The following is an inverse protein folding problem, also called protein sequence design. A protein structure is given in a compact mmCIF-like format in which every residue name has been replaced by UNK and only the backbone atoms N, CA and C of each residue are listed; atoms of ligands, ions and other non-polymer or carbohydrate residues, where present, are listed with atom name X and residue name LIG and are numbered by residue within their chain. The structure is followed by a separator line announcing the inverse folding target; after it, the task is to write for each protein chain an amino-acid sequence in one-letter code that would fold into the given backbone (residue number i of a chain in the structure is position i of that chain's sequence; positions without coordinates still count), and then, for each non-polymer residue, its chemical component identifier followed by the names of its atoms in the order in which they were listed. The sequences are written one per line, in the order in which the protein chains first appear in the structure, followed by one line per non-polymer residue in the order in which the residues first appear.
data_IF_986830281700
#
_entry.id   IF_986830281700
#
_cell.length_a   1.000
_cell.length_b   1.000
_cell.length_c   1.000
_cell.angle_alpha   90.00
_cell.angle_beta   90.00
_cell.angle_gamma   90.00
#
_symmetry.space_group_name_H-M   'P 1'
#
loop_
_entity.id
_entity.type
_entity.pdbx_description
1 polymer ?
#
# COMPACT_ATOMS: atom_id res chain seq x y z
N UNK A 1 -6.42 -33.46 19.29
CA UNK A 1 -5.15 -33.22 19.60
C UNK A 1 -5.29 -31.53 18.92
N UNK A 2 -5.61 -30.65 20.04
CA UNK A 2 -5.58 -29.14 19.63
C UNK A 2 -4.86 -28.26 19.34
N UNK A 3 -4.28 -27.84 17.81
CA UNK A 3 -3.08 -27.14 17.67
C UNK A 3 -2.97 -25.88 18.46
N UNK A 4 -1.97 -26.00 19.42
CA UNK A 4 -1.81 -24.66 20.57
C UNK A 4 -1.96 -23.46 19.06
N UNK A 5 -2.29 -22.78 19.43
CA UNK A 5 -2.79 -21.16 18.71
C UNK A 5 -1.75 -20.63 19.49
N UNK A 6 -0.30 -20.20 18.83
CA UNK A 6 0.87 -19.71 19.22
C UNK A 6 0.74 -17.96 19.92
N UNK A 7 1.20 -18.39 21.18
CA UNK A 7 1.06 -17.09 21.96
C UNK A 7 1.55 -15.84 21.35
N UNK A 8 0.69 -14.93 21.65
CA UNK A 8 0.56 -13.22 21.25
C UNK A 8 1.33 -12.87 22.01
N UNK A 9 2.51 -12.68 22.05
CA UNK A 9 3.21 -11.86 23.50
C UNK A 9 2.95 -10.64 23.43
N UNK A 10 2.22 -9.93 24.16
CA UNK A 10 1.69 -9.16 24.77
C UNK A 10 3.25 -7.54 24.53
N UNK A 11 2.70 -6.24 24.47
CA UNK A 11 3.97 -4.89 24.63
C UNK A 11 3.01 -4.01 24.51
N UNK A 12 2.64 -3.34 25.25
CA UNK A 12 1.33 -1.76 25.14
C UNK A 12 1.85 -1.34 24.13
N UNK A 13 0.82 -0.70 22.73
CA UNK A 13 0.62 0.40 22.12
C UNK A 13 1.01 -0.15 20.17
N UNK A 14 0.14 -1.69 20.05
CA UNK A 14 -0.10 -2.21 19.16
C UNK A 14 -0.96 -1.91 17.93
N UNK A 15 -0.87 -0.44 17.79
CA UNK A 15 -1.76 -0.16 16.38
C UNK A 15 -0.58 0.21 15.38
N UNK A 16 -1.10 -0.56 14.08
CA UNK A 16 -0.38 0.35 12.64
C UNK A 16 -0.10 1.76 13.01
N UNK A 17 0.85 2.40 12.68
CA UNK A 17 1.08 4.01 12.67
C UNK A 17 1.35 4.51 11.19
N UNK A 18 0.88 5.69 11.20
CA UNK A 18 1.19 6.26 9.82
C UNK A 18 2.73 6.50 9.50
N UNK A 19 3.15 5.91 8.32
CA UNK A 19 4.20 6.41 8.02
C UNK A 19 4.54 7.14 6.40
N UNK A 20 5.15 8.30 6.92
CA UNK A 20 5.59 9.19 5.80
C UNK A 20 6.75 8.37 5.33
N UNK A 21 7.07 8.32 3.95
CA UNK A 21 8.16 7.53 2.74
C UNK A 21 8.98 8.12 2.99
N UNK A 22 10.38 7.44 3.19
CA UNK A 22 11.64 7.99 3.22
C UNK A 22 11.94 8.82 1.91
N UNK A 23 11.92 8.18 0.68
CA UNK A 23 11.77 8.36 -0.67
C UNK A 23 11.17 9.58 -1.21
N UNK A 24 11.35 10.23 -2.03
CA UNK A 24 10.60 10.86 -2.97
C UNK A 24 9.56 10.53 -3.85
N UNK A 25 7.82 11.04 -4.16
CA UNK A 25 7.23 10.04 -4.81
C UNK A 25 7.35 10.24 -6.72
N UNK A 26 8.04 11.42 -7.07
CA UNK A 26 8.74 11.22 -8.66
C UNK A 26 9.92 10.25 -8.58
N UNK A 27 10.72 9.93 -7.41
CA UNK A 27 11.56 8.63 -7.69
C UNK A 27 11.07 7.43 -7.47
N UNK A 28 10.20 7.41 -6.56
CA UNK A 28 9.60 6.16 -6.67
C UNK A 28 8.76 5.54 -7.60
N UNK A 29 8.02 6.62 -8.46
CA UNK A 29 7.37 6.38 -9.98
C UNK A 29 8.01 5.88 -10.91
N UNK A 30 9.32 6.69 -10.82
CA UNK A 30 10.72 6.77 -11.65
C UNK A 30 11.11 4.81 -11.68
N UNK A 31 10.95 4.45 -10.55
CA UNK A 31 11.46 3.33 -10.15
C UNK A 31 11.18 2.23 -11.03
N UNK A 32 9.81 2.34 -10.33
CA UNK A 32 8.44 1.39 -10.97
C UNK A 32 8.35 0.85 -11.65
N UNK A 33 8.94 2.28 -13.11
CA UNK A 33 8.74 1.59 -14.87
C UNK A 33 9.76 0.72 -14.94
N UNK A 34 11.10 0.96 -14.08
CA UNK A 34 12.48 -0.07 -14.56
C UNK A 34 11.64 -1.48 -13.89
N UNK A 35 10.70 -1.29 -12.68
CA UNK A 35 10.39 -2.86 -12.16
C UNK A 35 9.11 -3.17 -12.74
N UNK A 36 8.60 -2.50 -13.89
CA UNK A 36 7.40 -2.98 -14.43
C UNK A 36 7.74 -4.44 -14.99
N UNK A 37 6.01 -5.03 -14.50
CA UNK A 37 6.10 -6.33 -15.38
C UNK A 37 6.47 -6.72 -16.47
N UNK A 38 7.44 -7.42 -17.11
CA UNK A 38 7.82 -7.91 -18.18
C UNK A 38 8.10 -9.37 -18.41
N UNK A 39 8.22 -9.96 -19.16
CA UNK A 39 8.82 -11.24 -20.14
C UNK A 39 10.06 -11.65 -18.92
N UNK A 40 10.58 -10.70 -18.99
CA UNK A 40 12.05 -11.32 -17.86
C UNK A 40 11.52 -11.29 -15.97
N UNK A 41 10.82 -10.54 -15.86
CA UNK A 41 10.48 -10.47 -14.53
C UNK A 41 9.44 -11.58 -14.29
N UNK A 42 8.72 -12.31 -15.02
CA UNK A 42 7.93 -12.87 -15.61
C UNK A 42 8.85 -14.66 -15.28
N UNK A 43 9.73 -14.55 -15.70
CA UNK A 43 10.71 -15.95 -15.66
C UNK A 43 11.15 -16.06 -14.54
N UNK A 44 11.80 -14.76 -13.84
CA UNK A 44 12.54 -14.59 -12.84
C UNK A 44 11.50 -15.02 -11.52
N UNK A 45 10.57 -14.26 -11.27
CA UNK A 45 9.40 -14.86 -10.43
C UNK A 45 8.90 -15.95 -10.26
N UNK A 46 8.82 -17.11 -11.82
CA UNK A 46 8.94 -18.66 -11.70
C UNK A 46 10.03 -19.06 -11.50
N UNK A 47 10.87 -18.23 -11.56
CA UNK A 47 12.27 -19.28 -11.02
C UNK A 47 12.67 -18.76 -9.82
N UNK A 48 11.90 -17.83 -9.01
CA UNK A 48 11.92 -17.78 -7.70
C UNK A 48 11.11 -18.92 -6.62
N UNK A 49 9.81 -19.23 -7.35
CA UNK A 49 8.69 -19.99 -6.87
C UNK A 49 9.17 -21.55 -6.84
N UNK A 50 10.19 -22.07 -7.75
CA UNK A 50 10.96 -23.24 -7.54
C UNK A 50 11.29 -23.78 -6.28
N UNK A 51 12.00 -22.50 -5.98
CA UNK A 51 13.27 -22.79 -4.63
C UNK A 51 12.67 -21.99 -3.49
N UNK A 52 12.04 -22.86 -2.53
CA UNK A 52 11.82 -22.34 -1.46
C UNK A 52 12.62 -21.65 -0.41
N UNK A 53 13.97 -21.62 -0.87
CA UNK A 53 15.45 -20.94 0.54
C UNK A 53 15.33 -19.61 -0.74
N UNK A 54 15.20 -19.30 -1.97
CA UNK A 54 15.36 -18.06 -2.60
C UNK A 54 14.16 -17.41 -2.90
N UNK A 55 13.00 -18.03 -2.98
CA UNK A 55 11.84 -17.55 -2.26
C UNK A 55 11.86 -16.50 -1.12
N UNK A 56 12.28 -17.14 -0.08
CA UNK A 56 12.54 -16.78 1.24
C UNK A 56 13.15 -15.49 1.55
N UNK A 57 14.19 -15.75 1.18
CA UNK A 57 15.80 -14.93 1.04
C UNK A 57 15.15 -13.70 0.08
N UNK A 58 14.67 -13.72 -1.19
CA UNK A 58 13.59 -12.66 -2.19
C UNK A 58 12.54 -12.23 -0.98
N UNK A 59 11.89 -12.76 -0.52
CA UNK A 59 10.59 -12.14 0.23
C UNK A 59 11.28 -11.26 1.44
N UNK A 60 12.46 -11.65 1.94
CA UNK A 60 12.75 -11.17 3.40
C UNK A 60 13.83 -9.50 3.03
N UNK A 61 14.39 -9.69 1.72
CA UNK A 61 15.23 -8.60 0.75
C UNK A 61 14.28 -7.62 0.91
N UNK A 62 12.77 -7.51 0.05
CA UNK A 62 11.72 -7.02 -0.32
C UNK A 62 11.12 -6.38 1.37
N UNK A 63 11.22 -6.77 1.92
CA UNK A 63 10.67 -6.87 3.30
C UNK A 63 11.24 -5.58 4.31
N UNK A 64 12.06 -5.87 4.06
CA UNK A 64 13.52 -5.20 4.51
C UNK A 64 13.19 -4.00 4.07
N UNK A 65 13.81 -3.62 2.59
CA UNK A 65 13.53 -2.53 1.78
C UNK A 65 11.96 -1.98 1.48
N UNK A 66 10.96 -2.44 1.58
CA UNK A 66 10.18 -1.79 1.76
C UNK A 66 9.53 -1.15 3.48
N UNK A 67 9.58 -1.90 4.03
CA UNK A 67 9.52 -1.60 5.42
C UNK A 67 10.18 -0.15 5.57
N UNK A 68 11.23 -0.08 5.27
CA UNK A 68 12.49 1.04 5.66
C UNK A 68 12.30 2.09 4.38
N UNK A 69 11.64 1.83 3.17
CA UNK A 69 11.50 2.89 2.41
C UNK A 69 9.95 3.54 2.48
N UNK A 70 9.15 2.50 2.90
CA UNK A 70 7.49 3.16 3.06
C UNK A 70 6.76 2.69 4.18
N UNK A 71 6.93 1.84 4.75
CA UNK A 71 6.70 1.91 5.96
C UNK A 71 5.92 0.04 5.48
N UNK A 72 6.00 -0.78 4.72
CA UNK A 72 5.30 -1.34 4.02
C UNK A 72 5.05 -2.06 5.20
N UNK A 73 4.04 -2.82 5.25
CA UNK A 73 3.29 -3.85 6.27
C UNK A 73 3.38 -5.52 5.51
N UNK A 74 3.92 -5.51 4.65
CA UNK A 74 3.57 -6.69 3.75
C UNK A 74 2.23 -7.73 3.60
N UNK A 75 1.14 -6.85 3.13
CA UNK A 75 -0.04 -7.56 3.03
C UNK A 75 -0.32 -8.42 1.57
N UNK A 76 1.30 -8.58 0.37
CA UNK A 76 1.27 -9.14 -0.42
C UNK A 76 0.24 -8.84 -1.57
N UNK A 77 -0.52 -7.94 -1.70
CA UNK A 77 -1.39 -6.78 -2.33
C UNK A 77 -0.76 -5.40 -2.68
N UNK A 78 0.26 -5.19 -3.25
CA UNK A 78 0.51 -3.78 -2.99
C UNK A 78 -0.22 -2.75 -3.58
N UNK A 79 -0.51 -1.71 -3.37
CA UNK A 79 -1.11 -0.58 -3.58
C UNK A 79 -0.19 0.24 -3.65
N UNK A 80 1.19 0.67 -3.45
CA UNK A 80 2.11 1.70 -3.53
C UNK A 80 2.30 2.75 -5.37
N UNK A 81 2.02 2.00 -5.73
CA UNK A 81 1.67 3.03 -7.30
C UNK A 81 0.69 3.74 -7.19
N UNK A 82 -0.46 3.55 -6.75
CA UNK A 82 -1.54 4.09 -6.59
C UNK A 82 -1.90 4.81 -5.92
N UNK A 83 -1.21 4.91 -4.44
CA UNK A 83 -1.39 5.98 -2.95
C UNK A 83 -0.32 6.75 -2.96
N UNK A 84 0.38 7.00 -3.89
CA UNK A 84 1.36 8.18 -4.17
C UNK A 84 2.38 7.17 -3.32
N UNK A 85 3.20 6.34 -3.34
CA UNK A 85 4.09 4.95 -2.90
C UNK A 85 3.95 5.24 -1.17
N UNK A 86 2.81 5.61 -0.96
CA UNK A 86 2.22 5.88 0.62
C UNK A 86 1.64 4.42 1.15
N UNK A 87 2.58 3.69 2.29
CA UNK A 87 1.43 2.38 1.99
C UNK A 87 0.51 2.42 3.07
N UNK A 88 -1.08 2.51 2.59
CA UNK A 88 -2.37 1.95 3.12
C UNK A 88 -2.60 1.58 4.65
N UNK A 89 -1.58 0.31 4.33
CA UNK A 89 -1.85 -0.42 5.64
C UNK A 89 -0.97 -0.11 6.69
N UNK A 90 -0.24 0.82 6.67
CA UNK A 90 0.17 2.08 8.07
C UNK A 90 -1.32 2.81 8.38
N UNK A 91 -1.85 2.73 7.46
CA UNK A 91 -3.36 3.52 8.57
C UNK A 91 -3.16 2.57 9.66
N UNK A 92 -3.87 2.96 11.16
CA UNK A 92 -4.53 2.36 12.14
C UNK A 92 -5.53 1.29 11.87
N UNK A 93 -6.88 1.50 10.77
CA UNK A 93 -7.57 1.16 10.39
C UNK A 93 -7.85 0.17 9.60
N UNK A 94 -6.29 0.16 8.79
CA UNK A 94 -5.91 -0.99 7.96
C UNK A 94 -6.73 -0.36 6.50
N UNK A 95 -7.25 0.47 6.45
CA UNK A 95 -8.23 0.86 5.27
C UNK A 95 -7.34 1.35 3.90
N UNK A 96 -7.67 0.21 2.84
CA UNK A 96 -7.32 0.16 1.72
C UNK A 96 -7.52 1.22 0.91
N UNK A 97 -8.34 2.31 1.16
CA UNK A 97 -9.08 3.36 0.55
C UNK A 97 -9.77 3.99 1.58
N UNK A 98 -8.93 5.55 1.56
CA UNK A 98 -9.78 6.73 2.17
C UNK A 98 -9.55 8.01 1.79
N UNK A 99 -9.80 9.23 2.65
CA UNK A 99 -9.56 8.85 4.36
C UNK A 99 -10.93 8.64 4.68
N UNK A 100 -10.80 8.06 6.00
CA UNK A 100 -11.86 7.36 6.68
C UNK A 100 -12.82 8.30 7.46
N UNK A 101 -12.83 10.07 7.32
CA UNK A 101 -13.65 10.95 7.62
C UNK A 101 -13.15 11.26 8.95
N UNK A 102 -12.26 10.28 9.75
CA UNK A 102 -11.81 11.25 10.96
C UNK A 102 -10.55 11.41 10.52
N UNK A 103 -10.07 12.60 9.67
CA UNK A 103 -8.68 12.85 9.56
C UNK A 103 -9.41 14.58 10.27
N UNK A 104 -8.86 15.20 10.92
CA UNK A 104 -8.47 16.63 11.42
C UNK A 104 -8.49 17.42 10.82
N UNK A 105 -9.15 18.56 10.99
CA UNK A 105 -9.03 19.93 10.01
C UNK A 105 -7.52 19.96 9.93
N UNK A 106 -7.02 19.78 10.06
CA UNK A 106 -5.10 20.17 10.33
C UNK A 106 -4.40 18.78 9.57
N UNK A 107 -5.33 17.95 9.33
CA UNK A 107 -4.61 16.49 8.28
C UNK A 107 -4.04 15.59 9.17
N UNK A 108 -4.41 15.88 10.61
CA UNK A 108 -3.49 14.55 11.52
C UNK A 108 -4.86 13.42 11.57
N UNK A 109 -4.27 12.20 12.16
CA UNK A 109 -4.87 11.15 12.30
C UNK A 109 -6.01 11.28 13.51
N UNK A 110 -7.26 10.37 13.21
CA UNK A 110 -7.69 10.09 14.61
C UNK A 110 -7.20 9.70 15.91
N UNK A 111 -6.54 8.30 15.04
CA UNK A 111 -6.04 7.52 16.17
C UNK A 111 -4.71 8.00 16.47
N UNK A 112 -3.84 8.38 15.77
CA UNK A 112 -2.82 9.10 16.56
C UNK A 112 -2.41 10.70 15.81
N UNK A 113 -2.69 11.32 17.48
CA UNK A 113 -3.19 13.00 16.90
C UNK A 113 -1.97 13.74 16.53
N UNK A 114 -0.48 13.20 16.89
CA UNK A 114 0.31 13.50 16.96
C UNK A 114 0.90 13.06 15.41
N UNK A 115 0.66 12.37 14.60
CA UNK A 115 1.25 11.84 13.49
C UNK A 115 -0.17 12.57 12.38
N UNK A 116 0.37 12.53 11.06
CA UNK A 116 0.15 13.03 10.63
C UNK A 116 -0.84 11.64 9.00
N UNK A 117 -1.80 12.21 9.02
CA UNK A 117 -2.93 11.10 8.18
C UNK A 117 -2.33 10.14 6.83
N UNK A 118 -1.96 9.06 6.75
CA UNK A 118 -1.51 8.52 5.81
C UNK A 118 -2.04 8.57 4.08
N UNK A 119 -3.54 9.05 3.89
CA UNK A 119 -4.34 9.10 3.52
C UNK A 119 -3.70 10.95 3.10
N UNK A 120 -3.41 12.07 3.73
CA UNK A 120 -3.03 13.29 3.61
C UNK A 120 -1.79 13.03 3.02
N UNK A 121 -0.95 12.25 3.24
CA UNK A 121 0.10 11.88 2.70
C UNK A 121 0.31 11.47 1.26
N UNK A 122 -0.86 10.61 1.05
CA UNK A 122 -1.05 9.83 -0.10
C UNK A 122 -0.95 10.91 -1.51
N UNK A 123 -2.56 11.50 -0.84
CA UNK A 123 -2.70 12.69 -1.54
C UNK A 123 -1.79 13.74 -2.35
N UNK A 124 -1.40 13.82 -0.97
CA UNK A 124 -0.06 15.55 -1.28
C UNK A 124 0.70 14.89 -2.25
N UNK A 125 1.43 13.25 -1.86
CA UNK A 125 2.76 12.48 -2.71
C UNK A 125 2.17 12.66 -4.10
N UNK A 126 0.94 12.08 -4.74
CA UNK A 126 0.64 11.71 -6.05
C UNK A 126 0.29 13.05 -6.53
N UNK A 127 -0.45 13.97 -5.50
CA UNK A 127 -0.85 15.37 -6.70
C UNK A 127 0.62 15.98 -6.91
N UNK A 128 1.78 16.06 -6.18
CA UNK A 128 2.67 16.75 -6.33
C UNK A 128 3.56 16.09 -7.49
N UNK A 129 3.36 14.60 -7.48
CA UNK A 129 4.02 13.40 -8.86
C UNK A 129 3.51 13.41 -10.13
N UNK A 130 2.06 14.04 -10.27
CA UNK A 130 1.27 14.07 -11.50
C UNK A 130 0.46 12.61 -11.64
N UNK A 131 0.46 12.14 -10.47
CA UNK A 131 -0.43 11.16 -10.29
C UNK A 131 -1.77 11.01 -9.49
N UNK A 132 -1.85 12.24 -9.60
CA UNK A 132 -3.42 12.20 -8.58
C UNK A 132 -4.99 11.50 -8.77
N UNK A 133 -4.74 10.89 -10.33
CA UNK A 133 -5.81 10.16 -11.12
C UNK A 133 -5.90 8.80 -10.22
N UNK A 134 -4.38 8.47 -10.01
CA UNK A 134 -4.20 7.17 -9.49
C UNK A 134 -5.21 6.83 -8.18
N UNK A 135 -5.92 7.44 -7.34
CA UNK A 135 -6.23 7.69 -6.32
C UNK A 135 -7.57 7.46 -6.21
N UNK A 136 -7.95 7.86 -7.56
CA UNK A 136 -9.53 7.62 -7.93
C UNK A 136 -9.91 5.90 -8.40
N UNK A 137 -8.88 5.13 -8.12
CA UNK A 137 -8.80 3.98 -8.34
C UNK A 137 -9.54 3.08 -7.08
N UNK A 138 -10.36 2.91 -6.59
CA UNK A 138 -10.82 1.75 -5.90
C UNK A 138 -10.33 0.48 -5.67
N UNK A 139 -9.57 -0.20 -4.63
CA UNK A 139 -8.82 -0.68 -4.25
C UNK A 139 -9.65 -2.02 -3.45
N UNK A 140 -9.65 -2.98 -3.90
CA UNK A 140 -10.30 -4.40 -3.45
C UNK A 140 -9.44 -4.76 -1.72
N UNK A 141 -10.34 -4.98 -1.24
CA UNK A 141 -9.94 -5.73 0.43
C UNK A 141 -8.76 -6.22 -0.39
N UNK A 142 -7.70 -6.42 0.77
CA UNK A 142 -6.64 -7.31 1.25
C UNK A 142 -7.28 -8.66 1.26
N UNK A 143 -6.88 -9.63 0.89
CA UNK A 143 -6.64 -11.00 0.79
C UNK A 143 -5.50 -11.34 2.09
N UNK A 144 -6.03 -11.75 3.05
CA UNK A 144 -5.39 -11.68 4.63
C UNK A 144 -4.30 -13.34 4.14
N UNK A 145 -4.61 -14.21 3.35
CA UNK A 145 -4.28 -15.24 3.05
C UNK A 145 -2.50 -14.97 2.36
N UNK A 146 -2.87 -13.23 1.56
CA UNK A 146 -1.56 -12.89 0.69
C UNK A 146 -0.59 -12.43 1.95
N UNK A 147 -0.97 -12.60 3.29
CA UNK A 147 0.02 -11.68 4.50
C UNK A 147 1.28 -12.10 4.19
N UNK A 148 2.45 -11.50 4.19
CA UNK A 148 3.99 -12.26 4.34
C UNK A 148 4.38 -12.67 3.27
N UNK A 149 3.96 -12.59 1.64
CA UNK A 149 4.25 -13.02 0.78
C UNK A 149 4.75 -11.97 -0.24
N UNK A 150 5.32 -11.93 -1.08
CA UNK A 150 6.17 -11.34 -1.85
C UNK A 150 4.82 -10.56 -2.84
N UNK A 151 4.93 -9.23 -2.88
CA UNK A 151 3.63 -8.51 -3.52
C UNK A 151 5.19 -8.10 -5.16
N UNK A 152 5.99 -8.31 -5.05
CA UNK A 152 6.73 -8.37 -6.15
C UNK A 152 6.29 -9.58 -7.48
N UNK A 153 6.68 -10.64 -6.36
CA UNK A 153 6.34 -11.70 -7.51
C UNK A 153 4.74 -12.38 -7.66
N UNK A 154 3.98 -11.25 -6.88
CA UNK A 154 2.27 -11.76 -7.39
C UNK A 154 2.45 -10.17 -8.43
N UNK A 155 2.95 -9.48 -8.20
CA UNK A 155 2.73 -8.20 -9.19
C UNK A 155 3.31 -9.42 -10.74
N UNK A 156 4.51 -9.83 -10.62
CA UNK A 156 4.79 -9.92 -11.97
C UNK A 156 4.60 -11.15 -12.23
N UNK A 157 3.62 -12.08 -11.82
CA UNK A 157 2.80 -13.37 -11.77
C UNK A 157 1.66 -12.47 -12.43
N UNK A 158 0.71 -11.50 -12.46
CA UNK A 158 -0.43 -10.61 -13.04
C UNK A 158 -0.96 -11.62 -11.71
N UNK A 159 -0.67 -11.98 -10.42
CA UNK A 159 -1.94 -12.30 -9.66
C UNK A 159 -2.65 -11.44 -8.70
N UNK A 160 -1.82 -9.85 -8.59
CA UNK A 160 -2.40 -8.84 -8.40
C UNK A 160 -3.16 -7.70 -9.46
N UNK A 161 -3.16 -8.25 -10.57
CA UNK A 161 -4.22 -7.65 -12.01
C UNK A 161 -5.44 -7.27 -10.82
N UNK A 162 -5.75 -5.96 -11.48
CA UNK A 162 -6.83 -5.44 -11.09
C UNK A 162 -7.38 -5.54 -10.20
N UNK A 163 -6.49 -4.81 -9.04
CA UNK A 163 -6.00 -5.22 -7.66
C UNK A 163 -7.44 -3.62 -7.12
N UNK A 164 -6.73 -1.98 -8.18
CA UNK A 164 -7.94 -0.87 -8.55
C UNK A 164 -8.94 -1.27 -9.48
N UNK A 165 -10.12 -0.81 -9.11
CA UNK A 165 -10.48 -0.63 -10.48
C UNK A 165 -11.51 0.57 -10.16
N UNK A 166 -11.59 0.97 -11.28
CA UNK A 166 -11.96 2.48 -12.05
C UNK A 166 -13.64 1.90 -11.97
N UNK A 167 -14.16 3.59 -10.97
CA UNK A 167 -15.20 3.77 -11.11
C UNK A 167 -16.00 3.45 -12.40
N UNK A 168 -17.45 2.65 -12.66
CA UNK A 168 -18.17 2.77 -13.68
C UNK A 168 -18.67 3.99 -14.02
N UNK A 169 -19.14 3.77 -15.60
CA UNK A 169 -20.17 5.35 -15.53
C UNK A 169 -21.36 5.77 -15.04
N UNK A 170 -21.92 4.97 -14.59
CA UNK A 170 -23.25 4.53 -13.41
C UNK A 170 -22.58 4.49 -12.01
N UNK A 171 -21.79 4.32 -12.03
CA UNK A 171 -21.75 3.94 -10.14
C UNK A 171 -21.06 5.28 -9.60
N UNK A 172 -21.85 5.41 -8.18
CA UNK A 172 -21.74 6.21 -7.30
C UNK A 172 -20.10 6.76 -7.05
N UNK A 173 -19.59 7.54 -7.82
CA UNK A 173 -18.48 8.00 -7.91
C UNK A 173 -18.30 8.78 -5.85
N UNK A 174 -17.85 8.42 -5.12
CA UNK A 174 -17.24 9.44 -4.02
C UNK A 174 -16.84 10.90 -4.29
N UNK A 175 -17.63 11.56 -3.23
CA UNK A 175 -17.31 12.93 -4.09
C UNK A 175 -15.81 13.44 -3.86
N UNK A 176 -15.11 13.32 -4.66
CA UNK A 176 -13.76 14.13 -4.62
C UNK A 176 -13.29 14.71 -4.00
N UNK A 177 -12.03 15.67 -3.57
CA UNK A 177 -11.57 17.02 -2.66
C UNK A 177 -12.27 17.86 -3.58
N UNK A 178 -11.52 17.74 -4.98
CA UNK A 178 -11.80 18.67 -6.13
C UNK A 178 -13.92 19.15 -6.02
N UNK A 179 -14.74 17.91 -6.50
CA UNK A 179 -16.01 17.85 -5.66
C UNK A 179 -16.82 18.48 -4.81
N UNK A 180 -16.39 18.63 -3.55
CA UNK A 180 -16.35 19.13 -1.92
C UNK A 180 -16.01 20.77 -2.12
N UNK A 181 -15.35 21.51 -2.78
CA UNK A 181 -14.68 22.44 -3.04
C UNK A 181 -13.57 22.52 -1.83
N UNK A 182 -13.12 21.36 -1.56
CA UNK A 182 -11.57 21.40 -0.33
C UNK A 182 -10.23 21.59 -1.18
N UNK A 183 -10.22 22.81 -0.96
CA UNK A 183 -9.05 23.00 -1.38
C UNK A 183 -7.78 23.33 -0.22
N UNK A 184 -6.51 22.81 -0.72
CA UNK A 184 -5.73 22.96 0.18
C UNK A 184 -5.03 24.65 0.35
N UNK A 185 -5.31 25.35 1.67
CA UNK A 185 -4.68 26.29 2.01
C UNK A 185 -3.17 26.59 1.91
#
# INVERSE_FOLDING_TARGET
MIVGFGEQRAGGGDWPRPVVPRIGARLSYGLHRVLAANLLYRRLAAWLERGRPAYRWFTRVERVAKEQLYGCRMCGQCALPDTGYTCPMTCPKQLRNGPCGGVAADGRCEVHPDLVCVWVTAIERAQGAGHGADLDLLQRPVDHREWGRSSWVNYWQGRDDGLGVAYGEDDPRPLLRRELGLSPR
#
